data_IF_250956962639
#
_entry.id   IF_250956962639
#
_cell.length_a   1.000
_cell.length_b   1.000
_cell.length_c   1.000
_cell.angle_alpha   90.00
_cell.angle_beta   90.00
_cell.angle_gamma   90.00
#
_symmetry.space_group_name_H-M   'P 1'
#
loop_
_entity.id
_entity.type
_entity.pdbx_description
1 polymer ?
#
# COMPACT_ATOMS: atom_id res chain seq x y z
N UNK A 1 11.72 4.96 -17.13
CA UNK A 1 13.04 5.57 -16.12
C UNK A 1 13.81 4.71 -15.92
N UNK A 2 15.19 4.58 -16.47
CA UNK A 2 15.66 3.30 -15.47
C UNK A 2 16.40 3.94 -14.12
N UNK A 3 16.02 3.64 -13.00
CA UNK A 3 17.07 4.65 -11.81
C UNK A 3 17.34 3.33 -10.97
N UNK A 4 18.58 3.92 -10.69
CA UNK A 4 20.05 3.06 -10.03
C UNK A 4 19.57 2.28 -8.60
N UNK A 5 18.73 2.58 -8.12
CA UNK A 5 18.26 1.88 -6.87
C UNK A 5 16.63 2.42 -6.71
N UNK A 6 16.18 1.61 -6.60
CA UNK A 6 14.62 2.26 -6.10
C UNK A 6 14.52 1.18 -4.23
N UNK A 7 13.78 2.15 -3.55
CA UNK A 7 13.87 0.95 -2.25
C UNK A 7 12.39 1.42 -1.88
N UNK A 8 12.01 -0.16 -1.73
CA UNK A 8 10.45 -0.15 -0.60
C UNK A 8 10.78 -0.38 0.67
N UNK A 9 9.53 0.49 1.45
CA UNK A 9 9.30 0.71 2.96
C UNK A 9 8.27 -0.17 3.40
N UNK A 10 7.72 -0.97 3.66
CA UNK A 10 6.33 -1.58 4.28
C UNK A 10 6.45 -1.20 5.50
N UNK A 11 5.37 0.06 5.26
CA UNK A 11 5.14 0.96 6.93
C UNK A 11 3.90 0.35 7.65
N UNK A 12 3.03 -0.92 6.79
CA UNK A 12 2.25 -1.47 7.10
C UNK A 12 2.08 -2.90 6.70
N UNK A 13 1.21 -3.78 7.25
CA UNK A 13 1.56 -5.46 6.32
C UNK A 13 0.20 -5.93 6.92
N UNK A 14 -1.07 -5.59 7.85
CA UNK A 14 -1.78 -6.12 8.22
C UNK A 14 -3.16 -5.47 8.06
N UNK A 15 -4.13 -6.36 7.64
CA UNK A 15 -5.41 -6.54 7.14
C UNK A 15 -6.20 -5.02 8.11
N UNK A 16 -7.52 -4.82 7.73
CA UNK A 16 -8.16 -3.45 7.95
C UNK A 16 -8.21 -3.12 9.61
N UNK A 17 -8.12 -4.77 10.27
CA UNK A 17 -8.26 -4.28 11.67
C UNK A 17 -7.19 -4.04 12.41
N UNK A 18 -5.55 -4.51 11.34
CA UNK A 18 -4.24 -4.36 12.38
C UNK A 18 -3.88 -6.09 12.80
N UNK A 19 -2.81 -5.87 13.34
CA UNK A 19 -2.39 -7.26 14.24
C UNK A 19 -1.66 -6.13 15.08
N UNK A 20 -2.22 -6.55 16.76
CA UNK A 20 -3.40 -7.49 17.16
C UNK A 20 -4.55 -6.40 17.20
N UNK A 21 -5.46 -7.61 17.08
CA UNK A 21 -6.60 -6.91 16.78
C UNK A 21 -7.40 -6.46 17.84
N UNK A 22 -8.10 -5.87 18.59
CA UNK A 22 -8.97 -5.02 19.73
C UNK A 22 -9.53 -6.19 20.13
N UNK A 23 -9.03 -6.23 21.38
CA UNK A 23 -9.69 -7.34 22.43
C UNK A 23 -9.56 -9.20 21.72
N UNK A 24 -8.82 -9.30 21.11
CA UNK A 24 -8.60 -10.59 20.82
C UNK A 24 -7.36 -11.00 21.71
N UNK A 25 -7.00 -12.52 21.74
CA UNK A 25 -6.30 -13.01 22.60
C UNK A 25 -6.02 -14.07 22.23
N UNK A 26 -5.36 -14.47 21.30
CA UNK A 26 -5.21 -15.71 20.29
C UNK A 26 -3.64 -15.76 20.46
N UNK A 27 -2.38 -16.38 19.68
CA UNK A 27 -1.49 -16.30 19.95
C UNK A 27 -0.68 -15.33 19.25
N UNK A 28 -1.04 -14.94 17.87
CA UNK A 28 -1.02 -14.11 17.48
C UNK A 28 -0.97 -12.92 18.00
N UNK A 29 -2.20 -12.30 18.08
CA UNK A 29 -2.55 -10.76 18.55
C UNK A 29 -1.94 -10.88 20.03
N UNK A 30 -1.05 -11.80 20.87
CA UNK A 30 -0.68 -11.82 22.13
C UNK A 30 1.41 -12.20 21.64
N UNK A 31 1.57 -12.40 20.71
CA UNK A 31 3.05 -12.56 20.50
C UNK A 31 3.79 -11.66 20.78
N UNK A 32 4.95 -12.14 21.38
CA UNK A 32 6.35 -10.99 22.24
C UNK A 32 6.88 -10.79 20.47
N UNK A 33 6.56 -11.29 19.14
CA UNK A 33 7.86 -11.19 18.28
C UNK A 33 6.81 -10.20 17.67
N UNK A 34 8.40 -8.97 16.81
CA UNK A 34 7.55 -7.82 16.57
C UNK A 34 7.09 -7.64 15.14
N UNK A 35 7.36 -8.87 14.24
CA UNK A 35 6.91 -8.98 13.09
C UNK A 35 5.22 -9.58 13.05
N UNK A 36 4.70 -10.29 14.51
CA UNK A 36 3.58 -10.59 14.56
C UNK A 36 2.54 -8.82 14.57
N UNK A 37 3.23 -7.56 15.01
CA UNK A 37 2.58 -6.74 15.23
C UNK A 37 2.34 -6.07 13.54
N UNK A 38 1.41 -5.87 13.06
CA UNK A 38 0.70 -5.52 11.80
C UNK A 38 -0.25 -3.79 12.24
N UNK A 39 0.60 -2.76 11.56
CA UNK A 39 -0.87 -1.85 10.89
C UNK A 39 -0.70 -2.14 9.66
N UNK A 40 -2.18 -1.18 9.98
CA UNK A 40 -3.23 -1.61 8.18
C UNK A 40 -1.83 -1.09 6.81
N UNK A 41 -2.02 -2.07 6.09
CA UNK A 41 -1.51 -1.88 4.84
C UNK A 41 -1.11 -0.44 4.49
N UNK A 42 0.46 -0.59 4.50
CA UNK A 42 0.66 0.91 3.30
C UNK A 42 1.96 0.53 3.00
N UNK A 43 2.69 1.07 2.63
CA UNK A 43 4.08 0.91 1.84
C UNK A 43 4.71 2.36 1.58
N UNK A 44 5.66 2.73 1.55
CA UNK A 44 6.47 3.75 0.82
C UNK A 44 7.51 3.36 -0.54
N UNK A 45 7.49 3.68 -1.38
CA UNK A 45 8.68 3.85 -2.38
C UNK A 45 9.55 4.98 -2.34
N UNK A 46 11.12 4.71 -2.98
CA UNK A 46 11.92 5.93 -2.61
C UNK A 46 12.30 5.56 -4.39
N UNK A 47 12.10 5.77 -5.28
CA UNK A 47 12.68 5.72 -6.58
C UNK A 47 12.78 7.42 -7.16
N UNK A 48 14.04 7.55 -7.67
CA UNK A 48 15.23 8.73 -8.73
C UNK A 48 14.61 10.18 -7.46
N UNK A 49 14.92 9.87 -6.20
CA UNK A 49 14.68 10.85 -4.92
C UNK A 49 13.37 11.32 -4.34
N UNK A 50 12.67 10.81 -5.30
CA UNK A 50 10.65 10.90 -4.97
C UNK A 50 10.00 9.76 -4.23
N UNK A 51 9.64 10.04 -3.22
CA UNK A 51 8.52 9.30 -1.90
C UNK A 51 7.44 9.24 -2.41
N UNK A 52 6.93 8.39 -3.00
CA UNK A 52 5.90 8.06 -2.78
C UNK A 52 5.05 6.63 -2.07
N UNK A 53 3.81 7.48 -1.16
CA UNK A 53 3.15 6.54 -0.24
C UNK A 53 1.79 5.94 -0.83
N UNK A 54 2.09 4.68 -0.59
CA UNK A 54 0.99 3.50 -1.22
C UNK A 54 -0.02 3.52 0.05
N UNK A 55 -1.18 3.92 -0.02
CA UNK A 55 -2.58 4.04 1.04
C UNK A 55 -1.92 4.74 2.01
N UNK A 56 -3.09 5.97 3.21
CA UNK A 56 -2.47 6.50 3.74
C UNK A 56 -3.92 6.20 4.94
N UNK A 57 -4.00 5.01 5.67
CA UNK A 57 -4.69 4.21 6.57
C UNK A 57 -4.50 4.90 7.78
N UNK A 58 -5.46 4.60 9.00
CA UNK A 58 -5.38 5.19 10.07
C UNK A 58 -3.97 5.14 10.75
N UNK A 59 -3.46 3.86 10.39
CA UNK A 59 -2.22 4.08 10.94
C UNK A 59 -0.96 4.79 10.45
N UNK A 60 -1.96 5.67 9.56
CA UNK A 60 -0.29 6.68 8.67
C UNK A 60 0.66 8.16 9.41
N UNK A 61 0.05 8.29 10.33
CA UNK A 61 0.61 9.04 11.72
C UNK A 61 2.08 8.06 12.51
N UNK A 62 1.90 6.65 12.95
CA UNK A 62 2.65 6.20 13.21
C UNK A 62 3.41 5.31 12.69
N UNK A 63 3.11 5.36 11.44
CA UNK A 63 3.96 4.62 9.79
C UNK A 63 4.76 5.91 9.93
N UNK A 64 4.56 7.01 9.19
CA UNK A 64 5.40 8.24 9.43
C UNK A 64 6.50 8.34 10.33
N UNK A 65 5.78 8.20 11.90
CA UNK A 65 6.58 8.56 12.91
C UNK A 65 7.62 6.80 13.10
N UNK A 66 7.53 6.09 12.77
CA UNK A 66 8.86 4.93 12.37
C UNK A 66 9.57 5.31 11.76
N UNK A 67 8.84 5.67 10.63
CA UNK A 67 10.38 5.93 9.10
C UNK A 67 11.08 7.00 9.40
N UNK A 68 10.57 8.02 10.50
CA UNK A 68 11.44 9.17 10.57
C UNK A 68 11.42 10.08 9.27
N UNK A 69 10.60 9.38 8.09
CA UNK A 69 10.46 10.52 7.10
C UNK A 69 10.04 12.13 7.04
N UNK A 70 10.45 12.96 6.68
CA UNK A 70 10.41 14.32 6.76
C UNK A 70 9.56 14.71 5.63
N UNK A 71 9.44 14.31 4.60
CA UNK A 71 8.59 14.55 3.35
C UNK A 71 8.36 13.85 2.62
N UNK A 72 7.19 13.67 1.98
CA UNK A 72 6.38 13.11 0.72
C UNK A 72 6.21 13.66 -0.14
N UNK A 73 6.24 13.07 -1.44
CA UNK A 73 6.11 13.85 -2.77
C UNK A 73 4.87 13.60 -3.01
N UNK A 74 4.71 12.31 -2.83
CA UNK A 74 3.07 11.80 -3.58
C UNK A 74 2.50 10.91 -2.41
N UNK A 75 1.02 10.33 -2.66
CA UNK A 75 0.26 9.63 -2.40
C UNK A 75 -0.30 8.76 -3.50
N UNK A 76 -0.16 7.34 -3.61
CA UNK A 76 -1.47 6.57 -4.29
C UNK A 76 -2.08 5.81 -3.65
N UNK A 77 -3.81 5.95 -4.29
CA UNK A 77 -4.54 5.43 -3.33
C UNK A 77 -4.83 4.08 -4.27
N UNK A 78 -4.88 2.67 -3.53
CA UNK A 78 -5.37 1.49 -4.21
C UNK A 78 -6.80 1.44 -4.26
N UNK A 79 -7.64 1.68 -3.41
CA UNK A 79 -8.92 1.91 -3.35
C UNK A 79 -9.97 2.85 -1.83
N UNK A 80 -11.36 2.67 -1.93
CA UNK A 80 -11.59 3.93 -1.33
C UNK A 80 -11.86 3.58 0.38
N UNK A 81 -11.46 2.03 0.53
CA UNK A 81 -11.58 1.50 2.21
C UNK A 81 -11.23 3.02 3.41
N UNK A 82 -11.87 2.55 4.16
CA UNK A 82 -11.62 3.39 5.58
C UNK A 82 -9.94 2.75 6.12
N UNK A 83 -8.93 1.81 5.63
CA UNK A 83 -8.43 1.27 6.75
C UNK A 83 -7.07 1.79 5.20
N UNK A 84 -7.27 2.54 3.77
CA UNK A 84 -6.41 2.88 3.06
C UNK A 84 -6.37 4.29 3.04
N UNK A 85 -7.58 5.14 3.46
CA UNK A 85 -7.42 6.79 2.89
C UNK A 85 -8.00 7.34 4.81
N UNK A 86 -8.18 6.55 5.72
CA UNK A 86 -8.58 6.99 6.51
C UNK A 86 -7.29 8.23 7.66
N UNK A 87 -6.36 8.02 7.14
CA UNK A 87 -5.06 9.10 8.01
C UNK A 87 -5.18 10.00 6.91
N UNK A 88 -5.72 10.32 6.18
CA UNK A 88 -5.42 11.83 5.13
C UNK A 88 -5.19 12.72 5.81
N UNK A 89 -6.13 13.12 6.66
CA UNK A 89 -6.21 14.02 7.90
C UNK A 89 -4.56 14.54 8.73
N UNK A 90 -3.44 13.43 8.79
CA UNK A 90 -2.01 13.54 9.09
C UNK A 90 -1.56 13.79 8.09
N UNK A 91 -2.16 14.07 6.56
CA UNK A 91 -0.97 14.46 5.88
C UNK A 91 -0.76 16.03 5.64
N UNK A 92 -1.49 17.06 6.53
CA UNK A 92 -1.36 18.04 6.51
C UNK A 92 0.44 18.32 8.18
N UNK A 93 0.65 17.54 8.70
CA UNK A 93 2.14 17.62 9.09
C UNK A 93 3.08 17.73 8.14
N UNK A 94 3.36 17.03 7.25
CA UNK A 94 4.11 17.40 5.80
C UNK A 94 3.74 18.76 5.17
N UNK A 95 2.69 18.91 5.26
CA UNK A 95 2.62 20.62 4.25
C UNK A 95 3.06 21.73 5.01
N UNK A 96 3.12 21.44 6.46
CA UNK A 96 3.55 22.69 7.54
C UNK A 96 4.91 22.62 8.08
N UNK A 97 5.50 21.28 7.57
CA UNK A 97 7.21 21.27 8.27
C UNK A 97 7.76 22.33 8.20
N UNK A 98 8.09 22.92 6.93
CA UNK A 98 8.74 24.29 6.94
C UNK A 98 8.57 25.59 7.02
N UNK A 99 6.47 25.69 7.65
CA UNK A 99 5.54 26.63 7.60
C UNK A 99 6.68 27.52 8.70
N UNK A 100 6.26 28.90 8.64
CA UNK A 100 6.51 29.64 7.89
C UNK A 100 7.45 29.96 7.05
N UNK A 101 7.94 30.48 6.08
CA UNK A 101 6.96 30.84 5.04
C UNK A 101 6.27 29.54 4.00
N UNK A 102 6.90 28.79 3.74
CA UNK A 102 6.43 27.47 2.46
C UNK A 102 5.46 26.26 2.98
N UNK A 103 4.22 26.37 2.06
CA UNK A 103 3.64 24.80 2.64
C UNK A 103 3.69 24.70 0.98
N UNK A 104 3.89 22.85 1.50
CA UNK A 104 4.38 21.74 0.57
C UNK A 104 2.56 21.34 0.09
N UNK A 105 2.27 21.77 -0.94
CA UNK A 105 0.90 20.47 -1.18
C UNK A 105 1.28 19.29 -1.58
N UNK A 106 0.91 18.32 -1.46
CA UNK A 106 0.96 16.91 -1.64
C UNK A 106 0.14 16.14 -2.45
N UNK A 107 0.72 15.59 -3.76
CA UNK A 107 -0.01 15.00 -5.00
C UNK A 107 -0.94 13.97 -4.51
N UNK A 108 -2.15 13.92 -4.68
CA UNK A 108 -2.66 12.73 -5.11
C UNK A 108 -3.40 11.78 -5.77
N UNK A 109 -2.93 10.39 -5.71
CA UNK A 109 -3.59 10.01 -7.46
C UNK A 109 -4.66 8.64 -7.06
N UNK A 110 -5.37 8.66 -8.08
CA UNK A 110 -6.45 7.62 -6.94
C UNK A 110 -7.23 7.72 -8.67
N UNK A 111 -7.90 6.65 -9.04
CA UNK A 111 -9.37 6.56 -9.72
C UNK A 111 -10.38 7.12 -9.78
N UNK A 112 -11.33 7.69 -10.39
CA UNK A 112 -12.33 9.07 -10.27
C UNK A 112 -13.49 8.13 -8.65
N UNK A 113 -13.56 7.11 -8.73
CA UNK A 113 -14.31 6.50 -7.57
C UNK A 113 -13.90 6.96 -6.12
N UNK A 114 -12.78 6.69 -6.29
CA UNK A 114 -11.95 6.87 -5.09
C UNK A 114 -11.61 8.15 -4.47
N UNK A 115 -11.19 8.83 -5.55
CA UNK A 115 -11.24 10.69 -5.44
C UNK A 115 -12.54 11.30 -5.01
N UNK A 116 -13.82 10.90 -5.51
CA UNK A 116 -14.94 11.10 -4.72
C UNK A 116 -15.48 10.80 -3.36
N UNK A 117 -14.93 9.77 -2.71
CA UNK A 117 -15.01 9.32 -2.05
C UNK A 117 -14.13 10.26 -1.00
N UNK A 118 -12.71 10.50 -1.30
CA UNK A 118 -11.75 11.48 -0.32
C UNK A 118 -12.71 12.83 -0.48
N UNK A 119 -12.66 13.43 -1.64
CA UNK A 119 -13.60 14.74 -1.27
C UNK A 119 -14.57 14.76 -0.24
N UNK A 120 -15.56 13.33 -0.04
CA UNK A 120 -16.53 13.45 0.64
C UNK A 120 -16.75 13.37 2.00
N UNK A 121 -15.48 13.11 2.23
CA UNK A 121 -14.80 11.93 3.45
C UNK A 121 -13.79 13.40 4.49
N UNK A 122 -13.17 14.05 3.51
CA UNK A 122 -12.23 14.99 3.89
C UNK A 122 -12.81 16.70 3.36
N UNK A 123 -14.32 16.86 2.94
CA UNK A 123 -14.92 17.55 2.32
C UNK A 123 -14.64 19.32 3.12
N UNK A 124 -13.97 18.91 4.09
CA UNK A 124 -13.73 20.61 4.69
C UNK A 124 -11.85 20.88 4.03
N UNK A 125 -10.95 20.08 3.73
CA UNK A 125 -10.01 20.04 3.09
C UNK A 125 -9.79 20.48 1.59
N UNK A 126 -11.38 20.66 0.98
CA UNK A 126 -11.23 20.92 -0.05
C UNK A 126 -12.27 21.70 -0.08
N UNK A 127 -13.36 22.24 0.55
CA UNK A 127 -13.95 23.14 0.54
C UNK A 127 -13.50 25.12 -0.26
N UNK A 128 -14.28 25.82 -0.79
CA UNK A 128 -13.79 26.48 -1.60
C UNK A 128 -12.94 27.97 -0.44
N UNK A 129 -14.13 27.62 0.99
CA UNK A 129 -13.53 28.62 2.29
C UNK A 129 -13.49 27.98 3.17
N UNK A 130 -11.98 27.04 3.05
CA UNK A 130 -11.78 26.35 4.13
C UNK A 130 -10.67 27.01 4.86
N UNK A 131 -10.78 26.88 6.34
CA UNK A 131 -10.02 27.45 7.39
C UNK A 131 -8.71 26.77 7.21
N UNK A 132 -7.50 27.92 7.82
CA UNK A 132 -6.20 27.94 7.95
C UNK A 132 -5.67 26.38 8.85
N UNK A 133 -4.35 25.32 7.96
CA UNK A 133 -4.61 24.54 8.60
C UNK A 133 -5.14 23.17 8.43
N UNK A 134 -5.99 22.71 7.72
CA UNK A 134 -6.35 21.78 6.69
C UNK A 134 -5.31 21.37 6.09
N UNK A 135 -5.27 19.72 5.45
CA UNK A 135 -4.48 19.04 4.51
C UNK A 135 -4.86 19.61 3.47
N UNK A 136 -3.39 20.14 2.63
CA UNK A 136 -2.90 20.94 1.96
C UNK A 136 -2.84 19.60 0.80
N UNK A 137 -3.84 18.88 -0.07
CA UNK A 137 -3.57 17.75 -1.30
C UNK A 137 -4.19 18.16 -2.32
N UNK A 138 -3.35 18.07 -3.46
CA UNK A 138 -3.68 18.41 -4.81
C UNK A 138 -4.19 16.88 -5.08
N UNK A 139 -5.68 16.39 -5.72
CA UNK A 139 -6.27 15.52 -5.89
C UNK A 139 -5.90 15.41 -7.88
N UNK A 140 -4.81 14.30 -8.23
CA UNK A 140 -5.08 13.87 -9.68
C UNK A 140 -5.88 12.60 -9.91
N UNK A 141 -7.33 12.73 -10.67
CA UNK A 141 -7.36 11.60 -11.33
C UNK A 141 -6.59 10.73 -12.21
N UNK A 142 -6.69 9.59 -12.16
CA UNK A 142 -5.56 8.48 -13.09
C UNK A 142 -6.92 7.30 -13.95
N UNK A 143 -6.32 7.47 -15.21
CA UNK A 143 -6.85 6.42 -16.42
C UNK A 143 -6.17 5.20 -15.73
N UNK A 144 -6.82 4.12 -14.73
CA UNK A 144 -5.96 2.75 -15.06
C UNK A 144 -5.90 2.05 -15.64
N UNK A 145 -6.14 2.38 -16.97
CA UNK A 145 -6.00 1.95 -18.05
C UNK A 145 -4.21 1.83 -18.97
N UNK A 146 -3.67 3.04 -18.09
CA UNK A 146 -2.84 3.77 -19.10
C UNK A 146 -1.55 4.41 -17.45
N UNK A 147 -0.20 4.11 -18.07
CA UNK A 147 0.58 4.46 -17.36
C UNK A 147 0.87 5.73 -17.14
N UNK A 148 0.98 6.76 -16.10
CA UNK A 148 1.05 7.83 -15.49
C UNK A 148 2.30 8.12 -14.94
N UNK A 149 2.95 9.72 -14.32
CA UNK A 149 4.11 10.18 -14.21
C UNK A 149 3.56 10.92 -12.97
N UNK A 150 4.48 10.44 -12.03
CA UNK A 150 4.85 11.40 -10.32
C UNK A 150 6.27 11.65 -9.84
N UNK A 151 6.30 13.09 -10.65
CA UNK A 151 7.77 13.71 -10.82
C UNK A 151 9.00 12.69 -11.71
N UNK A 152 8.54 12.93 -12.60
CA UNK A 152 9.55 11.68 -13.45
C UNK A 152 9.27 9.76 -13.50
N UNK A 153 8.52 9.37 -12.04
CA UNK A 153 8.79 8.26 -12.01
C UNK A 153 7.64 7.56 -12.68
N UNK A 154 7.59 7.18 -14.03
CA UNK A 154 6.56 6.11 -14.47
C UNK A 154 6.00 4.95 -13.72
N UNK A 155 4.61 5.28 -13.27
CA UNK A 155 3.59 3.93 -12.55
C UNK A 155 3.15 3.44 -13.80
N UNK A 156 2.39 2.12 -13.51
CA UNK A 156 1.85 1.46 -14.16
C UNK A 156 0.51 0.86 -13.18
N UNK A 157 -0.56 1.60 -13.24
CA UNK A 157 -1.55 0.66 -13.12
C UNK A 157 -2.16 -0.65 -13.43
N UNK A 158 -2.40 -1.07 -12.34
CA UNK A 158 -2.69 -2.82 -12.65
C UNK A 158 -4.48 -3.05 -11.80
N UNK A 159 -5.20 -3.30 -12.83
CA UNK A 159 -6.28 -3.37 -12.35
C UNK A 159 -7.02 -4.80 -11.59
N UNK A 160 -7.85 -4.85 -10.30
CA UNK A 160 -8.24 -5.80 -9.79
C UNK A 160 -9.80 -5.71 -9.27
N UNK A 161 -10.17 -7.02 -8.50
CA UNK A 161 -11.49 -6.51 -8.36
C UNK A 161 -11.77 -7.18 -6.60
N UNK A 162 -11.65 -6.41 -5.48
CA UNK A 162 -11.54 -6.59 -4.18
C UNK A 162 -13.09 -7.57 -3.70
N UNK A 163 -13.56 -7.51 -4.39
CA UNK A 163 -15.14 -8.04 -4.76
C UNK A 163 -16.02 -7.59 -6.19
N UNK A 164 -17.53 -8.38 -6.20
CA UNK A 164 -17.69 -7.88 -7.44
C UNK A 164 -18.16 -6.67 -7.63
N UNK A 165 -18.38 -5.92 -6.24
CA UNK A 165 -18.74 -4.51 -6.75
C UNK A 165 -17.33 -3.62 -5.91
N UNK A 166 -16.19 -3.78 -6.21
CA UNK A 166 -14.96 -2.84 -5.55
C UNK A 166 -13.70 -3.25 -6.62
N UNK A 167 -13.29 -2.25 -6.91
CA UNK A 167 -12.41 -2.79 -7.96
C UNK A 167 -11.59 -2.04 -7.22
N UNK A 168 -10.44 -2.45 -7.32
CA UNK A 168 -8.65 -2.51 -6.61
C UNK A 168 -7.24 -1.72 -7.28
N UNK A 169 -6.95 -0.75 -7.32
CA UNK A 169 -6.00 -0.42 -8.35
C UNK A 169 -4.75 -0.63 -7.51
N UNK A 170 -3.79 -1.74 -7.98
CA UNK A 170 -1.99 -2.29 -7.73
C UNK A 170 -1.30 -1.20 -9.00
N UNK A 171 -0.54 -0.39 -8.17
CA UNK A 171 0.79 -0.08 -9.05
C UNK A 171 2.32 -1.21 -9.48
N UNK A 172 2.64 -0.62 -10.39
CA UNK A 172 3.45 -1.37 -10.55
C UNK A 172 4.52 -0.40 -11.41
N UNK A 173 5.81 0.17 -10.70
CA UNK A 173 7.19 0.69 -10.79
C UNK A 173 8.20 0.49 -11.04
N UNK A 174 8.89 0.66 -12.51
CA UNK A 174 9.84 -0.19 -12.69
C UNK A 174 9.72 -1.97 -12.46
N UNK A 175 10.39 -2.50 -11.59
CA UNK A 175 10.95 -3.80 -11.65
C UNK A 175 10.17 -4.26 -10.00
N UNK A 176 8.97 -3.09 -9.46
CA UNK A 176 8.47 -3.54 -8.79
C UNK A 176 6.67 -3.62 -8.82
N UNK A 177 6.07 -4.39 -7.90
CA UNK A 177 4.64 -4.24 -8.17
C UNK A 177 4.38 -4.38 -6.75
N UNK A 178 3.39 -3.96 -6.46
CA UNK A 178 2.11 -3.54 -4.93
C UNK A 178 0.95 -3.73 -5.36
N UNK A 179 0.00 -5.16 -5.13
CA UNK A 179 -0.82 -5.36 -5.04
C UNK A 179 -1.50 -5.70 -3.64
N UNK A 180 -2.70 -4.83 -3.41
CA UNK A 180 -3.10 -5.03 -1.74
C UNK A 180 -4.54 -5.57 -1.95
N UNK A 181 -5.97 -5.94 -1.30
CA UNK A 181 -6.98 -6.27 -1.53
C UNK A 181 -7.47 -7.10 -2.70
N UNK A 182 -6.65 -7.57 -3.56
CA UNK A 182 -7.11 -8.28 -5.25
C UNK A 182 -7.81 -9.83 -4.32
N UNK A 183 -9.09 -9.94 -4.75
CA UNK A 183 -9.82 -11.31 -4.73
C UNK A 183 -9.47 -11.63 -6.40
N UNK A 184 -9.98 -10.70 -7.43
CA UNK A 184 -9.67 -11.15 -8.79
C UNK A 184 -8.67 -10.27 -9.71
N UNK A 185 -7.65 -10.91 -10.96
CA UNK A 185 -7.10 -10.22 -11.60
C UNK A 185 -7.22 -10.44 -13.14
N UNK A 186 -7.89 -10.35 -14.00
CA UNK A 186 -7.84 -10.96 -15.51
C UNK A 186 -6.35 -11.03 -16.12
N UNK A 187 -6.65 -11.84 -16.84
CA UNK A 187 -5.16 -12.29 -17.39
C UNK A 187 -4.17 -11.28 -18.29
N UNK A 188 -4.94 -10.07 -18.93
CA UNK A 188 -4.60 -9.27 -19.51
C UNK A 188 -3.52 -8.16 -18.26
N UNK A 189 -4.31 -8.00 -17.19
CA UNK A 189 -3.66 -7.10 -15.79
C UNK A 189 -2.29 -8.56 -15.68
N UNK A 190 -2.30 -9.47 -15.56
CA UNK A 190 -1.14 -10.07 -15.17
C UNK A 190 0.00 -10.29 -16.17
N UNK A 191 -0.12 -9.39 -16.97
CA UNK A 191 0.87 -10.01 -18.59
C UNK A 191 1.74 -8.19 -17.77
N UNK A 192 1.15 -7.31 -17.59
CA UNK A 192 1.95 -6.22 -16.70
C UNK A 192 2.54 -6.59 -15.64
N UNK A 193 2.59 -7.69 -15.08
CA UNK A 193 3.70 -8.52 -14.18
C UNK A 193 4.81 -8.75 -14.34
N UNK A 194 4.97 -8.89 -15.82
CA UNK A 194 5.72 -9.48 -16.70
C UNK A 194 7.22 -9.00 -16.20
N UNK A 195 8.33 -9.99 -16.09
CA UNK A 195 9.70 -9.61 -15.42
C UNK A 195 9.87 -8.85 -14.48
N UNK A 196 9.26 -8.51 -13.60
CA UNK A 196 9.04 -8.56 -11.39
C UNK A 196 10.62 -8.85 -11.41
N UNK A 197 10.97 -7.69 -10.40
CA UNK A 197 12.39 -8.23 -9.17
C UNK A 197 11.54 -8.50 -7.72
N UNK A 198 10.53 -8.07 -7.59
CA UNK A 198 9.55 -7.89 -6.12
C UNK A 198 8.57 -8.06 -6.89
N UNK A 199 7.55 -8.55 -6.69
CA UNK A 199 5.69 -8.57 -6.01
C UNK A 199 5.43 -8.65 -4.87
N UNK A 200 4.96 -7.63 -4.19
CA UNK A 200 3.91 -7.61 -3.25
C UNK A 200 2.62 -7.93 -3.74
N UNK A 201 1.92 -8.92 -2.72
CA UNK A 201 0.48 -9.16 -3.02
C UNK A 201 -0.41 -9.72 -1.25
N UNK A 202 -1.55 -9.34 -1.67
CA UNK A 202 -2.51 -9.52 -0.19
C UNK A 202 -2.23 -11.08 -0.59
N UNK A 203 -2.50 -11.38 1.15
CA UNK A 203 -2.31 -12.82 1.27
C UNK A 203 -3.41 -12.93 2.90
N UNK A 204 -4.41 -12.84 2.78
CA UNK A 204 -5.22 -12.50 4.13
C UNK A 204 -5.06 -13.43 5.34
N UNK A 205 -5.21 -15.12 5.12
CA UNK A 205 -4.69 -15.90 5.71
C UNK A 205 -5.00 -17.10 4.69
N UNK A 206 -4.75 -18.99 5.12
CA UNK A 206 -4.99 -19.87 4.38
C UNK A 206 -6.48 -20.25 4.21
N UNK A 207 -7.45 -19.78 5.00
CA UNK A 207 -8.56 -20.49 4.80
C UNK A 207 -9.43 -19.15 3.82
N UNK A 208 -10.28 -19.45 2.99
CA UNK A 208 -10.75 -19.59 1.90
C UNK A 208 -11.44 -17.89 2.25
N UNK A 209 -11.80 -16.68 1.42
CA UNK A 209 -12.16 -15.64 1.87
C UNK A 209 -13.07 -14.63 0.74
N UNK A 210 -14.40 -14.47 0.89
CA UNK A 210 -14.92 -13.81 -0.21
C UNK A 210 -14.64 -12.71 -1.21
N UNK A 211 -13.66 -11.87 -0.46
CA UNK A 211 -12.78 -10.74 -0.84
C UNK A 211 -11.31 -10.38 -0.80
N UNK A 212 -10.76 -10.82 -0.49
CA UNK A 212 -9.02 -11.24 -0.65
C UNK A 212 -8.82 -12.40 -1.01
N UNK A 213 -7.63 -12.56 -1.80
CA UNK A 213 -6.69 -13.48 -1.77
C UNK A 213 -6.53 -14.53 -0.73
N UNK A 214 -6.76 -15.77 -0.55
CA UNK A 214 -6.33 -16.27 0.16
C UNK A 214 -4.34 -16.57 0.26
N UNK A 215 -3.62 -17.81 1.12
CA UNK A 215 -2.00 -17.77 0.58
C UNK A 215 -2.07 -18.65 -0.55
N UNK A 216 -2.88 -19.52 -0.67
CA UNK A 216 -2.75 -20.49 -1.87
C UNK A 216 -3.18 -19.75 -3.42
N UNK A 217 -3.68 -18.90 -3.24
CA UNK A 217 -4.49 -18.07 -4.16
C UNK A 217 -3.42 -17.23 -4.45
N UNK A 218 -2.82 -16.63 -3.33
CA UNK A 218 -1.66 -15.70 -3.86
C UNK A 218 -0.43 -16.55 -4.64
N UNK A 219 0.00 -17.63 -3.73
CA UNK A 219 0.67 -18.28 -4.36
C UNK A 219 0.66 -18.89 -6.00
N UNK A 220 -0.72 -18.67 -6.47
CA UNK A 220 -1.10 -19.16 -7.84
C UNK A 220 -0.52 -18.18 -8.43
N UNK A 221 -0.98 -16.75 -8.04
CA UNK A 221 -0.40 -15.94 -8.80
C UNK A 221 0.74 -15.40 -8.54
N UNK A 222 1.69 -15.39 -7.91
CA UNK A 222 3.38 -15.52 -7.73
C UNK A 222 3.75 -16.67 -9.18
N UNK A 223 2.88 -17.59 -8.96
CA UNK A 223 3.74 -18.91 -9.71
C UNK A 223 3.60 -18.15 -11.01
N UNK A 224 2.30 -17.50 -12.06
CA UNK A 224 2.36 -17.08 -13.14
C UNK A 224 2.85 -15.69 -13.25
N UNK A 225 2.86 -15.27 -12.18
CA UNK A 225 3.86 -14.01 -12.65
C UNK A 225 5.60 -14.12 -12.92
N UNK A 226 5.68 -15.38 -11.77
CA UNK A 226 7.18 -15.50 -11.68
C UNK A 226 8.36 -14.51 -11.07
N UNK A 227 8.01 -13.84 -10.37
CA UNK A 227 9.14 -12.47 -10.00
C UNK A 227 10.40 -13.27 -9.63
N UNK A 228 10.96 -12.52 -9.33
CA UNK A 228 12.21 -13.06 -8.25
C UNK A 228 12.07 -13.05 -7.05
N UNK A 229 11.55 -12.38 -6.39
CA UNK A 229 11.19 -12.67 -4.65
C UNK A 229 9.37 -11.89 -4.54
N UNK A 230 8.71 -12.76 -3.85
CA UNK A 230 7.23 -12.59 -3.58
C UNK A 230 7.13 -12.03 -2.25
N UNK A 231 6.59 -11.20 -1.60
CA UNK A 231 6.14 -10.84 -0.05
C UNK A 231 4.64 -10.49 0.09
N UNK A 232 4.24 -10.89 0.90
CA UNK A 232 3.18 -11.48 1.10
C UNK A 232 2.37 -9.95 1.85
N UNK A 233 1.14 -9.37 2.18
CA UNK A 233 0.88 -8.23 2.91
C UNK A 233 -1.15 -8.22 3.04
N UNK A 234 -1.09 -7.26 3.96
CA UNK A 234 -2.65 -7.31 4.16
C UNK A 234 -2.99 -8.42 4.40
N UNK A 235 -2.21 -8.81 5.66
CA UNK A 235 -2.11 -10.13 6.68
C UNK A 235 -2.87 -10.15 7.78
N UNK A 236 -4.15 -11.22 8.27
CA UNK A 236 -5.12 -11.02 9.71
C UNK A 236 -3.93 -11.89 10.21
N UNK A 237 -4.51 -11.79 12.20
CA UNK A 237 -4.18 -12.82 12.71
C UNK A 237 -4.32 -14.38 12.32
N UNK A 238 -5.06 -14.42 11.42
CA UNK A 238 -5.80 -16.17 11.17
C UNK A 238 -4.40 -16.25 10.35
N UNK A 239 -3.42 -16.13 9.59
CA UNK A 239 -2.33 -16.34 8.75
C UNK A 239 -1.18 -17.54 9.46
N UNK A 240 -1.70 -17.28 11.35
CA UNK A 240 -0.42 -17.42 11.82
C UNK A 240 0.33 -16.84 12.18
N UNK A 241 1.61 -17.47 13.18
CA UNK A 241 2.94 -16.49 13.40
C UNK A 241 4.02 -16.59 12.50
N UNK A 242 4.37 -15.29 12.14
CA UNK A 242 5.34 -15.22 11.63
C UNK A 242 6.66 -16.28 11.62
N UNK A 243 7.02 -16.99 12.98
CA UNK A 243 8.16 -17.69 13.03
C UNK A 243 7.96 -18.88 12.43
N UNK A 244 6.23 -19.30 12.61
CA UNK A 244 6.08 -20.11 11.99
C UNK A 244 5.14 -20.33 10.66
N UNK A 245 4.97 -19.60 10.20
CA UNK A 245 4.49 -19.53 8.85
C UNK A 245 5.75 -19.20 7.64
N UNK A 246 6.50 -18.39 7.89
CA UNK A 246 7.84 -17.98 7.05
C UNK A 246 8.25 -19.14 6.37
N UNK A 247 8.49 -20.36 6.97
CA UNK A 247 8.92 -21.70 6.85
C UNK A 247 8.77 -22.55 6.21
N UNK A 248 7.13 -22.75 5.72
CA UNK A 248 5.92 -23.20 5.28
C UNK A 248 5.79 -22.68 3.88
N UNK A 249 6.67 -21.38 3.78
CA UNK A 249 6.22 -20.55 2.16
C UNK A 249 7.13 -21.30 1.61
N UNK A 250 6.97 -21.14 -0.37
CA UNK A 250 8.60 -21.46 -1.19
C UNK A 250 9.58 -20.58 -0.72
N UNK A 251 10.91 -20.94 -1.20
CA UNK A 251 11.64 -20.22 -0.74
C UNK A 251 11.88 -18.75 -1.54
N UNK A 252 11.51 -18.15 -2.22
CA UNK A 252 11.13 -16.65 -3.12
C UNK A 252 10.27 -16.19 -2.38
N UNK A 253 9.25 -16.70 -1.67
CA UNK A 253 7.84 -16.21 -1.37
C UNK A 253 8.08 -15.38 0.51
N UNK A 254 7.77 -14.43 0.89
CA UNK A 254 8.02 -14.30 2.07
C UNK A 254 7.17 -13.48 2.90
N UNK A 255 6.77 -13.43 4.10
CA UNK A 255 5.74 -12.56 4.94
C UNK A 255 6.45 -11.61 5.27
N UNK A 256 6.11 -10.55 4.63
CA UNK A 256 6.45 -9.00 4.79
C UNK A 256 6.39 -8.62 6.36
N UNK A 257 7.16 -7.67 7.27
CA UNK A 257 6.97 -6.99 8.46
C UNK A 257 6.95 -5.60 8.15
N UNK A 258 6.36 -4.89 9.17
CA UNK A 258 6.54 -3.10 9.58
C UNK A 258 7.78 -3.17 9.53
N UNK A 259 8.04 -2.02 9.11
CA UNK A 259 9.55 -1.46 8.60
C UNK A 259 10.33 -2.36 8.23
N UNK A 260 10.41 -3.36 7.34
CA UNK A 260 11.37 -4.17 6.50
C UNK A 260 11.39 -3.40 5.27
N UNK A 261 12.47 -3.32 4.78
CA UNK A 261 13.35 -2.54 3.58
C UNK A 261 13.73 -3.51 2.71
N UNK A 262 13.41 -3.15 1.67
CA UNK A 262 14.11 -3.66 0.08
C UNK A 262 14.77 -2.83 -0.85
N UNK A 263 15.70 -3.43 -1.22
CA UNK A 263 16.78 -2.73 -2.30
C UNK A 263 16.13 -3.19 -3.55
N UNK A 264 15.82 -2.44 -4.32
CA UNK A 264 15.65 -2.90 -5.68
C UNK A 264 16.40 -2.49 -7.06
N UNK A 265 17.59 -3.38 -7.72
CA UNK A 265 18.60 -2.51 -8.68
C UNK A 265 17.43 -2.38 -9.90
N UNK A 266 17.55 -1.70 -11.09
CA UNK A 266 16.58 -1.56 -12.41
C UNK A 266 18.48 -2.18 -13.04
#
# INVERSE_FOLDING_TARGET
TIFACMKLTFLGTGTSQGVPVIGCRCRVCTSSDRRDDRLRTSAMVEAGGVRIVIDAGPDFRCQMLRTGVRRIDAILLTHEHKDHIGGLDDVRAFNFVDYPPTIHRIDLYAAPRTLDVVRKDFDYAFAQDKYRGVPEIELHEIDVTRPFSVKGVEILPVSGHHSERFAVTGFRIGRLAYLTDFKTIADAEVEKLTGLDVLVVNALRFAEHYSHFNVAEALELIARVSPREAYLTHMSHDIGLHAETEPTLPPHVHMAYDTLQLEIND
#
